data_IF_305067025557
#
_entry.id   IF_305067025557
#
_cell.length_a   1.000
_cell.length_b   1.000
_cell.length_c   1.000
_cell.angle_alpha   90.00
_cell.angle_beta   90.00
_cell.angle_gamma   90.00
#
_symmetry.space_group_name_H-M   'P 1'
#
loop_
_entity.id
_entity.type
_entity.pdbx_description
1 polymer ?
#
# COMPACT_ATOMS: atom_id res chain seq x y z
N UNK A 1 -12.53 17.49 -21.42
CA UNK A 1 -12.17 16.15 -20.40
C UNK A 1 -11.68 16.54 -19.16
N UNK A 2 -12.19 16.13 -18.12
CA UNK A 2 -12.42 16.11 -16.16
C UNK A 2 -11.08 15.55 -16.31
N UNK A 3 -10.67 16.20 -15.62
CA UNK A 3 -9.31 15.54 -14.12
C UNK A 3 -9.61 15.33 -13.51
N UNK A 4 -10.05 13.94 -13.53
CA UNK A 4 -10.77 13.24 -12.43
C UNK A 4 -9.29 13.26 -11.42
N UNK A 5 -9.53 13.79 -9.91
CA UNK A 5 -8.31 13.89 -9.17
C UNK A 5 -8.08 12.53 -8.32
N UNK A 6 -6.91 11.77 -8.93
CA UNK A 6 -6.62 10.65 -8.33
C UNK A 6 -6.35 10.76 -7.04
N UNK A 7 -6.67 9.57 -6.25
CA UNK A 7 -6.10 9.69 -4.90
C UNK A 7 -5.32 8.93 -4.96
N UNK A 8 -4.02 9.31 -3.44
CA UNK A 8 -2.90 8.63 -3.30
C UNK A 8 -3.11 8.58 -1.77
N UNK A 9 -3.05 7.25 -1.72
CA UNK A 9 -3.10 6.61 -0.12
C UNK A 9 -1.65 6.50 0.46
N UNK A 10 -1.35 6.90 1.20
CA UNK A 10 0.14 6.20 2.30
C UNK A 10 -0.81 5.82 3.11
N UNK A 11 0.03 4.37 3.18
CA UNK A 11 -0.74 3.14 4.66
C UNK A 11 0.86 2.94 5.47
N UNK A 12 0.94 3.58 6.87
CA UNK A 12 2.25 2.95 7.63
C UNK A 12 1.54 2.14 8.36
N UNK A 13 1.76 0.74 8.50
CA UNK A 13 2.26 -0.38 9.46
C UNK A 13 3.46 -0.40 10.12
N UNK A 14 3.55 -0.71 11.53
CA UNK A 14 4.07 -0.93 12.26
C UNK A 14 3.91 -2.69 12.66
N UNK A 15 5.30 -3.69 11.91
CA UNK A 15 5.12 -4.58 12.17
C UNK A 15 6.00 -5.09 13.42
N UNK A 16 5.43 -6.46 13.86
CA UNK A 16 6.59 -7.25 14.89
C UNK A 16 7.43 -7.67 13.81
N UNK A 17 8.73 -7.68 15.23
CA UNK A 17 10.17 -8.22 14.73
C UNK A 17 10.13 -9.67 13.96
N UNK A 18 10.86 -9.55 12.89
CA UNK A 18 10.75 -10.33 11.98
C UNK A 18 9.40 -10.74 10.68
N UNK A 19 8.09 -10.08 11.18
CA UNK A 19 7.56 -9.75 10.51
C UNK A 19 7.02 -9.24 8.82
N UNK A 20 8.49 -8.80 8.34
CA UNK A 20 8.29 -8.20 7.51
C UNK A 20 8.07 -9.33 5.78
N UNK A 21 8.76 -10.15 6.37
CA UNK A 21 8.61 -11.40 4.67
C UNK A 21 7.53 -11.93 4.75
N UNK A 22 6.90 -12.17 6.57
CA UNK A 22 5.71 -12.63 6.30
C UNK A 22 4.74 -11.27 5.37
N UNK A 23 4.43 -10.63 5.95
CA UNK A 23 4.04 -9.31 5.57
C UNK A 23 4.30 -8.60 4.39
N UNK A 24 5.40 -9.00 3.38
CA UNK A 24 5.06 -8.70 1.91
C UNK A 24 4.69 -9.92 1.22
N UNK A 25 5.06 -11.24 1.60
CA UNK A 25 4.36 -12.14 1.21
C UNK A 25 2.50 -12.10 0.86
N UNK A 26 2.32 -12.05 2.09
CA UNK A 26 0.85 -11.94 2.17
C UNK A 26 0.40 -10.45 1.56
N UNK A 27 0.92 -9.45 1.28
CA UNK A 27 0.55 -8.20 0.01
C UNK A 27 0.66 -8.44 -1.15
N UNK A 28 2.32 -9.49 -1.46
CA UNK A 28 1.62 -9.78 -2.73
C UNK A 28 0.68 -10.74 -3.53
N UNK A 29 0.17 -11.71 -2.38
CA UNK A 29 -0.45 -12.90 -2.58
C UNK A 29 -1.81 -12.23 -2.76
N UNK A 30 -2.09 -11.50 -1.68
CA UNK A 30 -3.44 -11.21 -1.19
C UNK A 30 -3.89 -9.54 -1.61
N UNK A 31 -3.36 -8.88 -0.83
CA UNK A 31 -4.14 -7.47 -1.35
C UNK A 31 -3.52 -7.17 -2.63
N UNK A 32 -2.59 -6.90 -3.36
CA UNK A 32 -2.37 -6.35 -4.37
C UNK A 32 -2.96 -6.54 -5.57
N UNK A 33 -3.52 -8.35 -5.48
CA UNK A 33 -4.46 -8.67 -6.68
C UNK A 33 -5.82 -7.65 -6.42
N UNK A 34 -6.08 -7.92 -4.56
CA UNK A 34 -7.67 -7.24 -4.54
C UNK A 34 -7.54 -5.97 -5.27
N UNK A 35 -6.71 -4.79 -4.66
CA UNK A 35 -6.75 -3.74 -5.19
C UNK A 35 -6.40 -3.67 -6.65
N UNK A 36 -5.76 -4.32 -7.75
CA UNK A 36 -5.69 -4.24 -9.13
C UNK A 36 -6.94 -4.74 -9.50
N UNK A 37 -7.78 -5.12 -8.69
CA UNK A 37 -9.33 -5.43 -9.22
C UNK A 37 -9.96 -4.71 -9.31
N UNK A 38 -10.04 -3.62 -8.32
CA UNK A 38 -11.03 -2.43 -8.25
C UNK A 38 -9.77 -0.88 -9.09
N UNK A 39 -9.25 -1.55 -10.19
CA UNK A 39 -8.33 -0.19 -10.54
C UNK A 39 -7.79 0.59 -9.61
N UNK A 40 -7.02 0.35 -8.80
CA UNK A 40 -6.25 0.72 -7.52
C UNK A 40 -4.50 0.19 -8.34
N UNK A 41 -3.84 0.74 -7.74
CA UNK A 41 -2.23 0.40 -8.27
C UNK A 41 -1.21 0.86 -6.46
N UNK A 42 -0.71 -0.29 -6.50
CA UNK A 42 0.04 -0.30 -5.44
C UNK A 42 1.39 0.20 -6.19
N UNK A 43 2.46 1.60 -5.70
CA UNK A 43 3.64 2.67 -6.09
C UNK A 43 4.81 1.33 -5.91
N UNK A 44 4.34 1.47 -4.41
CA UNK A 44 5.92 1.24 -3.94
C UNK A 44 5.60 0.95 -2.30
N UNK A 45 6.26 -0.44 -2.04
CA UNK A 45 6.48 -0.57 -0.77
C UNK A 45 7.26 -0.82 -0.04
N UNK A 46 7.74 0.29 1.13
CA UNK A 46 8.90 0.42 1.60
C UNK A 46 9.48 0.42 3.18
N UNK A 47 10.15 0.03 3.16
CA UNK A 47 10.29 -0.39 4.87
C UNK A 47 11.58 0.28 5.53
N UNK A 48 11.43 0.58 7.03
CA UNK A 48 12.67 1.47 7.70
C UNK A 48 13.41 1.10 7.31
N UNK A 49 14.76 1.49 7.25
CA UNK A 49 16.33 1.39 7.08
C UNK A 49 17.24 2.72 8.34
N UNK A 50 16.89 3.73 8.09
CA UNK A 50 17.59 4.92 8.60
C UNK A 50 16.43 5.49 10.20
N UNK A 51 16.61 5.68 10.94
CA UNK A 51 15.39 7.03 11.85
C UNK A 51 14.56 5.43 12.50
N UNK A 52 14.04 4.44 11.64
CA UNK A 52 12.94 4.02 11.78
C UNK A 52 13.60 2.82 11.88
N UNK A 53 12.66 1.38 12.06
CA UNK A 53 13.04 0.11 12.22
C UNK A 53 12.22 -0.68 11.35
N UNK A 54 13.16 -1.83 10.77
CA UNK A 54 12.59 -2.55 9.43
C UNK A 54 10.98 -2.84 9.15
N UNK A 55 10.72 -3.12 10.24
CA UNK A 55 9.15 -3.57 10.74
C UNK A 55 8.34 -2.31 10.40
N UNK A 56 8.84 -0.95 10.17
CA UNK A 56 7.94 -0.08 10.14
C UNK A 56 7.69 0.14 8.55
N UNK A 57 6.53 -0.22 7.85
CA UNK A 57 5.98 -0.05 6.42
C UNK A 57 5.41 0.63 5.90
N UNK A 58 5.71 1.16 4.77
CA UNK A 58 4.88 2.09 3.94
C UNK A 58 4.55 1.48 2.72
N UNK A 59 3.37 1.56 2.58
CA UNK A 59 2.74 1.35 1.21
C UNK A 59 1.93 2.45 0.47
N UNK A 60 2.63 2.89 -0.36
CA UNK A 60 2.03 4.20 -1.34
C UNK A 60 0.84 3.26 -2.65
N UNK A 61 -0.87 3.87 -2.38
CA UNK A 61 -1.61 3.19 -3.89
C UNK A 61 -2.04 4.15 -4.09
N UNK A 62 -2.39 4.02 -5.11
CA UNK A 62 -3.20 4.73 -6.12
C UNK A 62 -4.43 4.91 -7.04
N UNK A 63 -5.43 5.17 -6.02
CA UNK A 63 -7.04 5.04 -6.33
C UNK A 63 -7.31 5.58 -7.93
N UNK A 64 -8.22 5.58 -8.70
CA UNK A 64 -8.58 6.55 -9.44
C UNK A 64 -9.71 7.74 -8.87
N UNK A 65 -10.11 7.44 -7.70
CA UNK A 65 -11.31 8.49 -7.41
C UNK A 65 -11.54 7.66 -6.01
N UNK A 66 -12.27 8.90 -5.65
CA UNK A 66 -12.54 8.59 -3.95
C UNK A 66 -13.46 7.87 -3.30
N UNK A 67 -14.51 7.34 -4.56
CA UNK A 67 -15.41 6.36 -4.26
C UNK A 67 -14.77 4.85 -4.26
N UNK A 68 -14.01 4.27 -5.32
CA UNK A 68 -12.96 3.03 -5.09
C UNK A 68 -12.35 3.14 -3.73
N UNK A 69 -11.47 4.53 -3.27
CA UNK A 69 -10.77 4.18 -2.20
C UNK A 69 -11.61 3.79 -0.81
N UNK A 70 -12.79 4.51 -0.81
CA UNK A 70 -13.63 4.27 0.24
C UNK A 70 -14.04 2.95 0.82
N UNK A 71 -14.16 1.94 -0.96
CA UNK A 71 -14.56 1.22 -0.75
C UNK A 71 -16.12 0.57 -0.86
#
# INVERSE_FOLDING_TARGET
MANEAAIYEQRQVSLRYGGLAACMAYAKKQIWPDLNRQGARVLCLLNGFIGDLPEEVIQITRFPDLDIWNG
#
